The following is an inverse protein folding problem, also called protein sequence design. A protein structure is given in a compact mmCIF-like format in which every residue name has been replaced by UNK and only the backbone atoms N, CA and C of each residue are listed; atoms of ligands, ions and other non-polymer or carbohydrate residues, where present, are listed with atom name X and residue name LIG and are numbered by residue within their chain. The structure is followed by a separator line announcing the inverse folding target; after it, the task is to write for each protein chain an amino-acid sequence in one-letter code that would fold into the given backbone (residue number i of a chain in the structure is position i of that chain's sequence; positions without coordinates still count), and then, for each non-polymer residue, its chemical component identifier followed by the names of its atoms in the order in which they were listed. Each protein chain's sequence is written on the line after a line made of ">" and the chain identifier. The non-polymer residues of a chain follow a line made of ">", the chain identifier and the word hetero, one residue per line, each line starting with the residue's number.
data_IF_914734455199
#
_entry.id   IF_914734455199
#
_cell.length_a   1.000
_cell.length_b   1.000
_cell.length_c   1.000
_cell.angle_alpha   90.00
_cell.angle_beta   90.00
_cell.angle_gamma   90.00
#
_symmetry.space_group_name_H-M   'P 1'
#
loop_
_entity.id
_entity.type
_entity.pdbx_description
1 polymer ?
#
# COMPACT_ATOMS: atom_id res chain seq x y z
N UNK A 1 18.50 3.87 -40.57
CA UNK A 1 17.26 4.28 -40.43
C UNK A 1 17.16 4.66 -38.95
N UNK A 2 16.55 5.59 -38.55
CA UNK A 2 16.45 5.81 -36.82
C UNK A 2 15.73 4.60 -36.30
N UNK A 3 15.54 4.32 -35.32
CA UNK A 3 15.45 3.83 -34.19
C UNK A 3 15.76 4.41 -32.89
N UNK A 4 15.81 4.75 -32.12
CA UNK A 4 15.56 4.47 -30.93
C UNK A 4 14.56 5.68 -29.85
N UNK A 5 13.63 5.48 -29.68
CA UNK A 5 12.34 6.04 -29.33
C UNK A 5 11.03 5.29 -28.48
N UNK A 6 11.05 3.99 -29.09
CA UNK A 6 9.71 3.05 -28.79
C UNK A 6 9.49 2.58 -26.94
N UNK A 7 10.58 2.86 -26.04
CA UNK A 7 10.65 1.95 -24.90
C UNK A 7 9.94 3.01 -23.99
N UNK A 8 9.34 4.30 -24.62
CA UNK A 8 9.20 5.48 -22.85
C UNK A 8 7.61 4.80 -23.19
N UNK A 9 7.15 4.47 -24.02
CA UNK A 9 4.84 4.14 -23.65
C UNK A 9 4.77 2.69 -23.06
N UNK A 10 5.93 1.76 -23.30
CA UNK A 10 5.51 0.53 -22.51
C UNK A 10 5.83 0.71 -21.03
N UNK A 11 6.85 1.32 -20.40
CA UNK A 11 7.20 1.30 -18.94
C UNK A 11 6.21 1.96 -18.25
N UNK A 12 5.94 3.43 -18.96
CA UNK A 12 4.67 4.10 -17.98
C UNK A 12 3.55 3.31 -18.08
N UNK A 13 3.35 2.33 -19.14
CA UNK A 13 1.89 1.21 -19.35
C UNK A 13 2.28 -0.12 -18.19
N UNK A 14 3.65 -0.24 -17.94
CA UNK A 14 3.88 -1.24 -16.88
C UNK A 14 3.43 -0.52 -15.71
N UNK A 15 3.52 0.69 -15.13
CA UNK A 15 3.47 1.26 -14.23
C UNK A 15 1.50 1.95 -13.82
N UNK A 16 1.32 1.75 -14.77
CA UNK A 16 -0.17 1.79 -14.95
C UNK A 16 -0.94 0.35 -15.06
N UNK A 17 -0.21 -0.24 -15.89
CA UNK A 17 -0.95 -1.97 -15.33
C UNK A 17 -0.57 -2.50 -13.79
N UNK A 18 0.61 -2.22 -13.42
CA UNK A 18 0.60 -2.63 -11.73
C UNK A 18 -0.07 -1.48 -11.05
N UNK A 19 -0.55 -0.83 -11.25
CA UNK A 19 -0.87 0.30 -9.78
C UNK A 19 -2.43 0.94 -10.92
N UNK A 20 -3.79 0.00 -10.68
CA UNK A 20 -5.05 1.07 -11.23
C UNK A 20 -5.15 2.17 -9.92
N UNK A 21 -5.05 3.42 -10.66
CA UNK A 21 -5.52 3.97 -9.38
C UNK A 21 -4.07 5.46 -9.46
N UNK A 22 -3.71 6.14 -9.51
CA UNK A 22 -3.61 7.49 -9.21
C UNK A 22 -3.57 8.59 -9.99
N UNK A 23 -4.27 8.96 -10.55
CA UNK A 23 -5.00 10.28 -11.43
C UNK A 23 -5.80 11.34 -10.57
N UNK A 24 -5.70 11.47 -9.24
CA UNK A 24 -6.73 12.27 -8.25
C UNK A 24 -6.07 13.36 -7.48
N UNK A 25 -4.88 13.38 -7.44
CA UNK A 25 -4.56 14.49 -6.70
C UNK A 25 -3.89 15.74 -7.49
N UNK A 26 -3.95 15.87 -8.66
CA UNK A 26 -3.11 17.13 -9.42
C UNK A 26 -3.83 18.85 -9.68
N UNK A 27 -5.31 18.16 -8.33
CA UNK A 27 -6.08 19.24 -8.51
C UNK A 27 -5.92 20.46 -7.10
N UNK A 28 -5.16 19.98 -6.36
CA UNK A 28 -4.83 20.75 -5.13
C UNK A 28 -3.74 21.88 -5.35
N UNK A 29 -2.79 21.85 -6.56
CA UNK A 29 -2.09 22.98 -6.39
C UNK A 29 -1.83 24.51 -6.51
N UNK A 30 -3.49 24.62 -6.24
CA UNK A 30 -3.61 26.55 -6.67
C UNK A 30 -4.51 27.24 -5.70
N UNK A 31 -3.97 27.37 -4.75
CA UNK A 31 -5.09 28.00 -3.68
C UNK A 31 -5.42 28.78 -3.80
N UNK A 32 -6.86 29.07 -2.99
CA UNK A 32 -7.23 30.56 -2.49
C UNK A 32 -8.19 29.86 -1.12
N UNK A 33 -8.32 30.21 0.21
CA UNK A 33 -8.92 29.85 1.56
C UNK A 33 -9.97 31.57 1.19
N UNK A 34 -11.25 31.38 1.21
CA UNK A 34 -12.16 32.29 2.17
C UNK A 34 -12.87 31.85 2.79
N UNK A 35 -13.30 31.50 3.72
CA UNK A 35 -14.03 31.21 4.82
C UNK A 35 -15.34 32.06 5.01
N UNK A 36 -16.48 31.20 5.44
CA UNK A 36 -17.47 31.87 6.44
C UNK A 36 -17.95 30.90 7.17
N UNK A 37 -18.91 31.32 8.43
CA UNK A 37 -19.84 30.70 9.52
C UNK A 37 -20.71 29.38 9.35
N UNK A 38 -21.11 28.14 10.00
CA UNK A 38 -21.30 29.15 11.34
C UNK A 38 -21.73 27.95 12.47
N UNK A 39 -22.38 28.35 13.46
CA UNK A 39 -22.91 27.49 14.73
C UNK A 39 -24.08 26.82 14.70
N UNK A 40 -23.91 25.78 15.15
CA UNK A 40 -25.35 25.03 15.77
C UNK A 40 -24.86 23.93 16.71
N UNK A 41 -25.75 23.05 17.37
CA UNK A 41 -25.84 22.24 17.85
C UNK A 41 -25.60 21.94 19.58
N UNK A 42 -25.33 22.93 20.50
CA UNK A 42 -25.50 22.60 21.98
C UNK A 42 -27.66 22.39 21.84
N UNK A 43 -27.96 21.82 22.11
CA UNK A 43 -29.62 20.95 22.71
C UNK A 43 -29.86 19.77 22.83
N UNK A 44 -29.21 18.96 23.40
CA UNK A 44 -29.85 17.78 23.52
C UNK A 44 -29.14 16.79 24.98
N UNK A 45 -29.45 17.83 26.17
CA UNK A 45 -30.55 16.65 27.40
C UNK A 45 -30.57 17.83 28.54
N UNK A 46 -31.89 17.45 29.33
CA UNK A 46 -32.67 18.12 30.11
C UNK A 46 -32.11 17.56 31.70
N UNK A 47 -31.90 18.56 32.50
CA UNK A 47 -31.57 17.98 33.64
C UNK A 47 -32.65 17.78 34.71
N UNK A 48 -32.35 17.14 35.88
CA UNK A 48 -33.08 17.74 37.21
C UNK A 48 -32.34 17.53 38.61
N UNK A 49 -32.80 17.74 39.32
CA UNK A 49 -33.05 17.77 41.33
C UNK A 49 -31.64 17.45 41.85
N UNK A 50 -32.07 18.30 43.03
CA UNK A 50 -31.09 19.00 44.04
C UNK A 50 -31.91 18.42 45.66
N UNK A 51 -31.85 18.33 47.18
CA UNK A 51 -30.35 18.05 47.55
C UNK A 51 -30.59 16.81 47.93
N UNK A 52 -29.20 17.09 49.09
CA UNK A 52 -29.40 17.19 50.31
C UNK A 52 -27.67 16.78 50.85
N UNK A 53 -27.59 17.48 52.34
CA UNK A 53 -26.05 17.96 53.04
C UNK A 53 -26.26 16.88 54.56
N UNK A 54 -25.79 16.29 54.96
CA UNK A 54 -25.70 15.57 55.97
C UNK A 54 -24.19 15.63 56.01
N UNK A 55 -23.76 15.87 57.32
CA UNK A 55 -22.55 15.30 58.66
C UNK A 55 -22.37 14.38 59.25
N UNK A 56 -21.34 13.43 59.00
CA UNK A 56 -21.23 12.60 60.12
C UNK A 56 -20.32 11.34 60.24
N UNK A 57 -19.49 11.33 61.01
CA UNK A 57 -18.27 10.77 61.24
C UNK A 57 -18.21 9.51 61.48
N UNK A 58 -17.75 8.29 61.35
CA UNK A 58 -17.44 6.87 61.61
C UNK A 58 -17.35 5.55 60.84
N UNK A 59 -16.26 5.19 61.04
CA UNK A 59 -15.98 3.97 60.74
C UNK A 59 -16.05 3.26 59.36
N UNK A 60 -14.99 3.29 58.26
CA UNK A 60 -14.43 2.84 57.51
C UNK A 60 -13.89 1.72 57.83
N UNK A 61 -14.12 0.57 57.85
CA UNK A 61 -13.51 -0.60 58.41
C UNK A 61 -12.52 -1.29 57.17
N UNK A 62 -10.97 -1.34 57.52
CA UNK A 62 -10.07 -1.50 56.47
C UNK A 62 -10.50 -3.38 56.29
N UNK A 63 -11.36 -4.00 55.23
CA UNK A 63 -11.24 -4.61 54.51
C UNK A 63 -10.41 -4.64 53.49
N UNK A 64 -9.45 -5.67 53.69
CA UNK A 64 -8.29 -6.52 52.68
C UNK A 64 -8.77 -7.22 51.74
N UNK A 65 -9.58 -6.42 51.08
CA UNK A 65 -10.48 -7.52 49.74
C UNK A 65 -9.48 -7.58 48.92
N UNK A 66 -8.41 -8.73 48.68
CA UNK A 66 -7.62 -9.01 47.75
C UNK A 66 -8.49 -8.61 47.08
N UNK A 67 -9.10 -8.02 45.70
CA UNK A 67 -9.87 -8.50 44.85
C UNK A 67 -9.07 -9.49 43.65
N UNK A 68 -9.91 -10.58 43.56
CA UNK A 68 -9.49 -11.39 42.81
C UNK A 68 -10.15 -11.03 41.33
N UNK A 69 -9.76 -10.12 40.39
CA UNK A 69 -9.39 -9.25 39.25
C UNK A 69 -9.95 -10.59 38.11
N UNK A 70 -11.38 -10.63 37.30
CA UNK A 70 -11.03 -11.53 36.38
C UNK A 70 -10.26 -11.47 34.99
N UNK A 71 -10.29 -12.14 34.27
CA UNK A 71 -9.33 -12.35 32.83
C UNK A 71 -9.79 -10.62 32.22
N UNK A 72 -10.91 -10.41 32.06
CA UNK A 72 -11.75 -8.88 31.23
C UNK A 72 -10.74 -8.20 32.09
N UNK A 73 -11.03 -7.60 33.63
CA UNK A 73 -10.32 -6.64 34.52
C UNK A 73 -8.78 -6.52 34.40
N UNK A 74 -8.08 -7.67 34.09
CA UNK A 74 -6.89 -7.65 34.08
C UNK A 74 -6.27 -7.04 32.40
N UNK A 75 -6.86 -7.68 31.62
CA UNK A 75 -7.10 -7.12 30.14
C UNK A 75 -7.51 -5.67 30.20
N UNK A 76 -8.37 -4.97 30.57
CA UNK A 76 -8.49 -3.66 30.39
C UNK A 76 -7.61 -2.93 31.15
N UNK A 77 -7.15 -3.27 32.36
CA UNK A 77 -5.92 -2.99 33.29
C UNK A 77 -4.82 -2.52 32.23
N UNK A 78 -3.69 -3.75 31.43
CA UNK A 78 -3.11 -3.70 30.65
C UNK A 78 -2.75 -3.22 30.24
N UNK A 79 -4.15 -3.07 28.97
CA UNK A 79 -4.07 -2.25 28.13
C UNK A 79 -4.70 -0.68 28.04
N UNK A 80 -5.03 -0.20 29.31
CA UNK A 80 -5.26 1.00 29.83
C UNK A 80 -3.54 1.51 30.19
N UNK A 81 -2.85 0.50 31.08
CA UNK A 81 -1.15 0.77 31.56
C UNK A 81 -0.30 1.07 30.23
N UNK A 82 -0.77 0.33 29.33
CA UNK A 82 -0.04 0.60 28.01
C UNK A 82 -0.67 1.39 27.02
N UNK A 83 -1.61 2.51 27.37
CA UNK A 83 -2.52 3.47 26.10
C UNK A 83 -2.99 3.15 25.31
N UNK A 84 -3.47 1.47 25.27
CA UNK A 84 -3.70 1.02 23.72
C UNK A 84 -4.85 0.89 23.75
N UNK A 85 -5.70 0.95 22.29
CA UNK A 85 -6.85 1.75 22.21
C UNK A 85 -7.11 -0.26 21.73
N UNK A 86 -8.50 -0.90 21.80
CA UNK A 86 -8.96 -2.00 21.93
C UNK A 86 -8.74 -2.89 19.89
N UNK A 87 -9.02 -1.49 19.58
CA UNK A 87 -8.26 -1.79 18.15
C UNK A 87 -6.75 -1.97 17.73
N UNK A 88 -5.72 -1.13 18.58
CA UNK A 88 -4.10 -1.86 18.28
C UNK A 88 -4.39 -2.76 19.23
N UNK A 89 -4.60 -3.15 20.19
CA UNK A 89 -4.56 -4.57 20.91
C UNK A 89 -5.23 -5.74 19.72
N UNK A 90 -5.90 -5.85 18.90
CA UNK A 90 -7.00 -6.44 17.66
C UNK A 90 -5.94 -6.89 16.75
N UNK A 91 -4.81 -5.53 16.45
CA UNK A 91 -4.06 -5.51 15.37
C UNK A 91 -2.67 -6.52 15.72
N UNK A 92 -1.83 -5.99 17.23
CA UNK A 92 -1.50 -6.77 17.88
C UNK A 92 -1.53 -8.11 18.07
N UNK A 93 -2.96 -8.40 17.71
CA UNK A 93 -3.36 -10.57 17.91
C UNK A 93 -3.58 -10.88 16.95
N UNK A 94 -3.59 -10.30 15.87
CA UNK A 94 -4.13 -10.88 14.71
C UNK A 94 -5.73 -11.24 14.10
N UNK A 95 -6.52 -10.10 15.08
CA UNK A 95 -8.19 -10.46 15.74
C UNK A 95 -8.57 -8.96 14.99
N UNK A 96 -10.11 -9.27 14.95
CA UNK A 96 -11.55 -8.38 14.79
C UNK A 96 -11.51 -7.70 16.17
N UNK A 97 -11.55 -6.43 16.15
CA UNK A 97 -11.44 -5.68 17.36
C UNK A 97 -12.84 -6.31 17.83
N UNK A 98 -13.80 -6.64 17.52
CA UNK A 98 -14.89 -7.37 17.88
C UNK A 98 -14.69 -8.85 19.04
N UNK A 99 -13.38 -9.10 18.84
CA UNK A 99 -13.13 -10.19 19.20
C UNK A 99 -12.42 -10.07 20.74
N UNK A 100 -11.95 -8.72 20.76
CA UNK A 100 -10.95 -7.86 21.90
C UNK A 100 -12.62 -7.15 22.83
N UNK A 101 -13.02 -6.58 21.86
CA UNK A 101 -14.22 -6.34 22.58
C UNK A 101 -15.69 -7.21 23.64
N UNK A 102 -15.67 -8.70 22.77
CA UNK A 102 -16.20 -9.96 23.51
C UNK A 102 -15.28 -10.26 24.28
N UNK A 103 -13.66 -10.22 24.55
CA UNK A 103 -12.91 -10.73 25.36
C UNK A 103 -13.30 -9.49 26.94
N UNK A 104 -13.12 -8.41 26.74
CA UNK A 104 -13.18 -7.34 27.17
C UNK A 104 -15.10 -7.13 27.97
N UNK A 105 -15.62 -7.88 27.38
CA UNK A 105 -16.85 -8.17 27.98
C UNK A 105 -17.73 -9.52 28.43
N UNK A 106 -16.32 -10.50 28.56
CA UNK A 106 -16.64 -11.81 29.27
C UNK A 106 -17.80 -12.27 28.06
N UNK A 107 -17.86 -11.83 26.24
CA UNK A 107 -19.02 -12.74 26.01
C UNK A 107 -18.42 -13.25 25.33
N UNK A 108 -16.89 -13.90 25.37
CA UNK A 108 -16.27 -15.21 24.37
C UNK A 108 -15.00 -15.15 25.35
N UNK A 109 -14.52 -16.34 25.44
CA UNK A 109 -12.99 -16.40 25.86
C UNK A 109 -11.45 -16.58 24.66
N UNK A 110 -10.58 -15.72 24.86
CA UNK A 110 -9.39 -15.84 24.06
C UNK A 110 -9.32 -17.69 23.49
N UNK A 111 -9.05 -18.01 22.38
CA UNK A 111 -8.18 -19.80 22.32
C UNK A 111 -6.81 -19.24 22.93
N UNK A 112 -6.38 -20.76 23.04
CA UNK A 112 -4.78 -20.78 24.12
C UNK A 112 -3.87 -20.17 23.21
N UNK A 113 -3.98 -20.06 21.65
CA UNK A 113 -2.72 -19.46 20.98
C UNK A 113 -2.83 -18.22 20.95
N UNK A 114 -3.99 -17.29 21.26
CA UNK A 114 -4.48 -16.37 21.62
C UNK A 114 -4.36 -15.78 22.82
N UNK A 115 -4.17 -16.65 24.14
CA UNK A 115 -4.09 -16.26 25.63
C UNK A 115 -1.62 -16.18 25.43
N UNK A 116 -1.43 -16.95 24.75
CA UNK A 116 -0.08 -17.25 24.63
C UNK A 116 0.89 -15.84 24.21
N UNK A 117 -0.17 -15.35 22.92
CA UNK A 117 0.45 -13.89 22.30
C UNK A 117 -0.03 -13.00 23.49
N UNK A 118 -0.98 -12.99 23.97
CA UNK A 118 -1.50 -11.59 25.39
C UNK A 118 -0.29 -11.98 26.29
N UNK A 119 0.35 -13.31 26.37
CA UNK A 119 1.22 -13.24 27.52
C UNK A 119 2.48 -12.84 27.27
N UNK A 120 2.69 -12.60 25.42
CA UNK A 120 3.96 -12.29 24.76
C UNK A 120 4.01 -10.97 24.93
N UNK A 121 2.42 -10.39 24.52
CA UNK A 121 2.28 -8.75 24.35
C UNK A 121 2.65 -8.24 25.83
N UNK A 122 1.95 -8.59 26.65
CA UNK A 122 1.77 -7.93 28.10
C UNK A 122 2.78 -8.13 28.95
N UNK A 123 3.84 -9.25 28.50
CA UNK A 123 5.23 -9.83 29.60
C UNK A 123 4.60 -10.23 30.62
N UNK A 124 3.47 -11.01 31.10
CA UNK A 124 2.47 -11.75 32.24
C UNK A 124 2.20 -12.75 32.02
N UNK A 125 2.37 -13.48 32.97
CA UNK A 125 2.19 -14.89 32.76
C UNK A 125 0.41 -15.75 32.10
N UNK A 126 0.34 -16.77 32.17
CA UNK A 126 -0.99 -17.07 31.91
C UNK A 126 -1.51 -17.14 33.14
N UNK A 127 -1.49 -17.86 34.22
CA UNK A 127 -2.16 -17.41 35.63
C UNK A 127 -2.06 -15.70 36.37
N UNK A 128 -1.33 -15.34 35.76
CA UNK A 128 -1.50 -13.76 36.26
C UNK A 128 -2.61 -13.21 35.57
N UNK A 129 -2.85 -13.47 33.96
CA UNK A 129 -3.48 -12.86 33.27
C UNK A 129 -4.99 -13.44 33.63
N UNK A 130 -5.39 -14.56 33.86
CA UNK A 130 -6.40 -15.01 34.19
C UNK A 130 -6.82 -15.33 35.24
N UNK A 131 -6.14 -15.51 36.54
CA UNK A 131 -6.69 -14.77 38.08
C UNK A 131 -5.68 -14.68 38.90
N UNK A 132 -4.79 -13.68 38.35
CA UNK A 132 -3.74 -12.59 39.34
C UNK A 132 -4.82 -11.23 39.69
N UNK A 133 -4.32 -10.64 40.50
CA UNK A 133 -4.43 -9.25 40.71
C UNK A 133 -3.08 -8.44 40.09
N UNK A 134 -3.48 -8.09 39.12
CA UNK A 134 -2.70 -7.08 37.31
C UNK A 134 -2.53 -5.61 38.02
N UNK A 135 -3.44 -5.20 39.25
CA UNK A 135 -3.68 -3.82 39.68
C UNK A 135 -2.40 -3.42 40.42
N UNK A 136 -1.86 -4.14 40.96
CA UNK A 136 -0.63 -3.65 41.88
C UNK A 136 0.23 -3.42 41.03
N UNK A 137 0.88 -4.46 40.08
CA UNK A 137 1.63 -3.96 39.13
C UNK A 137 2.06 -2.49 38.11
N UNK A 138 2.99 -2.15 39.07
CA UNK A 138 3.61 -0.99 38.68
C UNK A 138 3.83 -0.85 36.92
N UNK A 139 3.61 0.29 36.28
CA UNK A 139 3.72 0.15 34.78
C UNK A 139 4.94 0.16 34.74
N UNK A 140 5.40 -0.93 33.86
CA UNK A 140 7.03 -1.31 33.82
C UNK A 140 7.24 -0.08 32.26
N UNK A 141 8.16 0.95 32.33
CA UNK A 141 7.90 2.03 32.09
C UNK A 141 8.76 1.73 30.10
N UNK A 142 9.17 0.45 30.22
CA UNK A 142 9.72 0.22 29.40
C UNK A 142 9.12 0.08 27.76
N UNK A 143 8.02 -0.13 27.96
CA UNK A 143 6.51 -0.23 26.58
C UNK A 143 5.51 0.81 26.69
N UNK A 144 5.04 1.55 27.12
CA UNK A 144 3.92 1.94 27.28
C UNK A 144 3.89 2.96 26.28
N UNK A 145 2.79 3.14 25.25
CA UNK A 145 2.74 3.42 24.00
C UNK A 145 2.53 5.22 23.96
N UNK A 146 3.55 6.05 23.85
CA UNK A 146 3.30 7.36 23.97
C UNK A 146 2.02 7.62 23.64
N UNK A 147 0.97 8.38 24.49
CA UNK A 147 -0.19 9.11 24.24
C UNK A 147 -0.40 9.97 23.23
N UNK A 148 -1.20 9.83 22.14
CA UNK A 148 -1.23 10.53 21.06
C UNK A 148 -0.04 11.53 20.37
N UNK A 149 1.43 11.12 20.58
CA UNK A 149 2.15 12.07 20.12
C UNK A 149 2.84 11.68 18.91
N UNK A 150 2.92 10.03 19.06
CA UNK A 150 3.85 9.12 17.81
C UNK A 150 2.43 7.79 18.00
N UNK A 151 1.86 8.02 17.29
CA UNK A 151 1.35 6.50 16.59
C UNK A 151 2.47 5.96 16.08
N UNK A 152 3.04 4.87 16.91
CA UNK A 152 3.88 4.06 16.28
C UNK A 152 3.87 3.05 15.54
N UNK A 153 4.66 3.10 14.12
CA UNK A 153 4.43 1.77 13.08
C UNK A 153 4.68 0.39 14.20
N UNK A 154 3.93 0.04 14.48
CA UNK A 154 3.62 -1.08 15.42
C UNK A 154 3.72 -2.51 14.66
N UNK A 155 3.07 -2.39 13.24
CA UNK A 155 3.15 -4.07 12.16
C UNK A 155 4.55 -3.43 11.54
N UNK A 156 5.46 -2.89 11.28
CA UNK A 156 6.89 -2.27 10.12
C UNK A 156 6.06 -2.24 9.13
N UNK A 157 4.71 -1.34 8.99
CA UNK A 157 4.38 -1.06 7.20
C UNK A 157 5.21 -0.59 6.99
N UNK A 158 6.04 0.81 7.67
CA UNK A 158 6.64 1.51 6.56
C UNK A 158 7.71 1.02 5.82
N UNK A 159 8.38 0.47 7.01
CA UNK A 159 9.57 -0.08 5.84
C UNK A 159 9.76 -1.87 4.84
N UNK A 160 8.34 -1.91 5.24
CA UNK A 160 8.00 -2.91 4.64
C UNK A 160 7.45 -2.59 3.19
N UNK A 161 6.37 -1.18 2.93
CA UNK A 161 6.16 -0.87 1.67
C UNK A 161 7.71 0.25 1.34
N UNK A 162 8.15 0.70 1.72
CA UNK A 162 9.69 1.04 1.30
C UNK A 162 10.71 0.42 1.16
N UNK A 163 10.42 -1.28 1.39
CA UNK A 163 11.25 -2.37 0.67
C UNK A 163 10.48 -3.14 -0.31
N UNK A 164 9.20 -2.68 -0.86
CA UNK A 164 8.72 -3.33 -1.68
C UNK A 164 9.20 -2.45 -2.98
N UNK A 165 8.85 -0.74 -2.75
CA UNK A 165 8.90 0.35 -3.59
C UNK A 165 10.31 0.12 -4.20
N UNK A 166 11.40 -0.14 -3.37
CA UNK A 166 12.78 -0.26 -3.82
C UNK A 166 13.23 -1.34 -4.68
N UNK A 167 12.42 -2.74 -4.10
CA UNK A 167 12.53 -3.70 -4.53
C UNK A 167 12.14 -4.15 -6.33
N UNK A 168 11.04 -3.18 -6.47
CA UNK A 168 10.14 -2.89 -7.87
C UNK A 168 10.78 -2.27 -8.27
N UNK A 169 11.10 -1.09 -8.10
CA UNK A 169 12.06 -0.11 -8.83
C UNK A 169 13.41 -0.32 -9.42
N UNK A 170 13.83 -1.07 -8.58
CA UNK A 170 15.51 -1.81 -8.64
C UNK A 170 15.17 -2.82 -10.02
N UNK A 171 13.87 -4.11 -9.85
CA UNK A 171 13.81 -4.60 -10.46
C UNK A 171 13.44 -4.16 -12.30
N UNK A 172 12.62 -3.40 -12.44
CA UNK A 172 12.23 -2.70 -13.57
C UNK A 172 13.49 -1.63 -13.68
N UNK A 173 14.72 -1.32 -13.15
CA UNK A 173 15.73 -0.96 -13.73
C UNK A 173 16.61 -1.70 -14.04
N UNK A 174 16.80 -2.49 -13.81
CA UNK A 174 17.74 -3.83 -14.18
C UNK A 174 17.07 -4.22 -15.56
N UNK A 175 15.69 -4.52 -15.81
CA UNK A 175 15.13 -5.08 -17.31
C UNK A 175 15.55 -4.58 -17.91
N UNK A 176 15.35 -2.78 -17.95
CA UNK A 176 15.86 -2.09 -18.93
C UNK A 176 17.63 -1.64 -19.22
N UNK A 177 18.32 -1.48 -18.08
CA UNK A 177 20.01 -2.15 -18.58
C UNK A 177 19.89 -3.48 -18.76
N UNK A 178 19.25 -4.66 -18.84
CA UNK A 178 19.59 -5.30 -19.25
C UNK A 178 18.99 -5.31 -21.55
N UNK A 179 18.20 -4.55 -21.37
CA UNK A 179 17.99 -4.30 -22.59
C UNK A 179 18.94 -3.36 -23.13
N UNK A 180 19.29 -2.33 -22.18
CA UNK A 180 20.82 -1.19 -22.79
C UNK A 180 21.68 -2.18 -22.88
N UNK A 181 22.12 -3.38 -22.49
CA UNK A 181 23.63 -3.92 -22.15
C UNK A 181 23.52 -4.70 -23.48
N UNK A 182 22.52 -5.73 -24.24
CA UNK A 182 22.22 -6.41 -25.08
C UNK A 182 22.15 -4.84 -26.17
N UNK A 183 22.21 -3.72 -26.61
CA UNK A 183 21.96 -2.98 -27.61
C UNK A 183 23.18 -2.33 -27.25
N UNK A 184 24.36 -2.55 -25.99
CA UNK A 184 25.66 -2.14 -26.13
C UNK A 184 26.59 -3.03 -26.98
N UNK A 185 26.24 -4.39 -26.31
CA UNK A 185 27.16 -5.59 -26.96
C UNK A 185 26.51 -5.72 -28.09
N UNK A 186 25.78 -5.67 -29.03
CA UNK A 186 25.67 -5.85 -30.26
C UNK A 186 26.19 -4.49 -30.97
N UNK A 187 26.07 -3.81 -30.42
CA UNK A 187 27.06 -1.93 -30.98
C UNK A 187 28.86 -2.58 -30.76
N UNK A 188 29.06 -3.81 -29.78
CA UNK A 188 30.70 -3.88 -29.76
C UNK A 188 30.64 -4.72 -30.48
N UNK A 189 29.97 -5.94 -30.68
CA UNK A 189 30.03 -7.83 -31.11
C UNK A 189 29.87 -7.63 -33.02
N UNK A 190 29.38 -6.55 -33.40
CA UNK A 190 28.99 -6.66 -34.67
C UNK A 190 30.35 -6.78 -35.48
N UNK A 191 31.61 -7.00 -35.27
CA UNK A 191 32.59 -7.38 -36.23
C UNK A 191 32.99 -8.84 -35.72
N UNK A 192 32.43 -9.65 -34.18
CA UNK A 192 33.11 -11.18 -33.90
C UNK A 192 31.85 -11.98 -34.48
N UNK A 193 32.43 -13.16 -34.38
CA UNK A 193 31.69 -14.14 -35.28
C UNK A 193 30.66 -14.96 -34.39
N UNK A 194 29.40 -14.25 -33.54
CA UNK A 194 28.38 -15.07 -33.10
C UNK A 194 28.34 -13.47 -32.09
N UNK A 195 27.18 -12.35 -32.57
CA UNK A 195 26.81 -11.01 -31.46
C UNK A 195 25.55 -11.61 -31.14
N UNK A 196 24.82 -12.53 -31.44
CA UNK A 196 23.50 -12.69 -31.13
C UNK A 196 23.44 -13.23 -29.78
N UNK A 197 24.53 -14.73 -29.55
CA UNK A 197 24.63 -15.00 -28.16
C UNK A 197 24.42 -13.96 -26.98
N UNK A 198 25.94 -13.13 -27.06
CA UNK A 198 25.88 -12.14 -26.37
C UNK A 198 24.73 -11.33 -25.55
N UNK A 199 24.48 -10.78 -27.04
CA UNK A 199 23.05 -9.70 -26.63
C UNK A 199 21.87 -10.07 -26.26
N UNK A 200 21.56 -11.49 -26.78
CA UNK A 200 20.66 -12.33 -25.91
C UNK A 200 21.04 -12.70 -24.24
N UNK A 201 22.11 -12.93 -24.18
CA UNK A 201 22.37 -13.10 -22.55
C UNK A 201 22.20 -12.18 -21.94
N UNK A 202 22.59 -11.11 -22.09
CA UNK A 202 22.14 -9.56 -21.58
C UNK A 202 20.89 -9.42 -21.13
N UNK A 203 20.45 -9.34 -22.38
CA UNK A 203 18.75 -9.45 -22.14
C UNK A 203 17.94 -9.81 -21.29
N UNK A 204 18.11 -11.41 -21.23
CA UNK A 204 17.38 -12.23 -20.90
C UNK A 204 18.09 -12.50 -19.36
N UNK A 205 19.34 -11.88 -19.12
CA UNK A 205 19.85 -12.14 -17.31
C UNK A 205 19.77 -11.01 -17.12
N UNK A 206 19.31 -9.72 -17.92
CA UNK A 206 18.58 -8.66 -17.10
C UNK A 206 17.29 -9.00 -16.36
N UNK A 207 16.33 -9.70 -17.71
CA UNK A 207 15.20 -10.07 -17.04
C UNK A 207 15.03 -10.94 -16.20
N UNK A 208 15.57 -11.75 -15.94
CA UNK A 208 16.13 -12.92 -15.17
C UNK A 208 15.96 -12.15 -13.80
N UNK A 209 16.82 -11.28 -13.26
CA UNK A 209 16.84 -10.63 -12.30
C UNK A 209 16.45 -9.77 -12.06
N UNK A 210 15.66 -8.91 -13.01
CA UNK A 210 14.83 -8.19 -12.57
C UNK A 210 12.96 -9.03 -11.88
N UNK A 211 12.63 -10.23 -12.58
CA UNK A 211 11.85 -10.96 -12.33
C UNK A 211 12.21 -11.20 -10.64
N UNK A 212 12.83 -11.99 -10.66
CA UNK A 212 13.57 -12.25 -9.58
C UNK A 212 13.75 -11.25 -8.01
N UNK A 213 13.62 -9.99 -8.23
CA UNK A 213 13.04 -9.31 -7.08
C UNK A 213 11.71 -8.72 -7.27
N UNK A 214 10.93 -8.57 -8.40
CA UNK A 214 9.85 -8.16 -8.45
C UNK A 214 8.59 -9.15 -7.78
N UNK A 215 8.97 -10.31 -8.37
CA UNK A 215 7.46 -11.33 -8.54
C UNK A 215 8.15 -11.99 -6.69
N UNK A 216 9.08 -11.61 -5.86
CA UNK A 216 9.16 -12.18 -4.18
C UNK A 216 8.76 -11.25 -3.94
N UNK A 217 8.61 -9.84 -4.15
CA UNK A 217 8.13 -8.86 -3.36
C UNK A 217 6.75 -8.41 -3.55
N UNK A 218 6.51 -8.85 -5.04
CA UNK A 218 4.72 -9.11 -4.72
C UNK A 218 4.45 -9.97 -3.85
N UNK A 219 4.83 -11.08 -4.16
CA UNK A 219 4.15 -12.37 -2.64
C UNK A 219 4.22 -12.00 -1.64
N UNK A 220 5.63 -10.93 -1.53
CA UNK A 220 5.34 -10.92 0.47
C UNK A 220 4.52 -9.69 1.20
N UNK A 221 4.14 -9.03 -0.36
CA UNK A 221 3.18 -7.73 -0.27
C UNK A 221 2.07 -8.45 0.44
N UNK A 222 1.28 -9.24 -0.35
CA UNK A 222 0.27 -9.86 -0.88
C UNK A 222 0.46 -10.44 0.80
N UNK A 223 1.40 -11.44 1.02
CA UNK A 223 1.17 -11.94 2.47
C UNK A 223 1.18 -11.38 3.92
N UNK A 224 1.93 -9.86 3.64
CA UNK A 224 1.74 -9.11 4.68
C UNK A 224 0.39 -8.66 4.63
N UNK A 225 -0.66 -8.21 3.76
CA UNK A 225 -1.64 -7.69 3.61
C UNK A 225 -3.00 -8.42 4.67
N UNK A 226 -2.89 -10.17 4.12
CA UNK A 226 -3.34 -10.95 4.37
C UNK A 226 -3.10 -11.17 6.26
N UNK A 227 -1.99 -11.29 6.91
CA UNK A 227 -1.46 -10.81 7.79
C UNK A 227 -2.06 -9.48 8.69
N UNK A 228 -2.30 -8.33 7.92
CA UNK A 228 -2.67 -6.97 8.70
C UNK A 228 -3.42 -6.30 7.60
N UNK A 229 -5.00 -6.86 8.03
CA UNK A 229 -5.72 -6.75 7.18
C UNK A 229 -6.13 -5.09 7.36
N UNK A 230 -6.13 -4.80 8.61
CA UNK A 230 -6.13 -2.92 8.95
C UNK A 230 -5.12 -2.63 9.23
N UNK A 231 -4.67 -1.39 9.26
CA UNK A 231 -3.46 -0.51 9.83
C UNK A 231 -4.36 0.67 10.02
N UNK A 232 -4.28 0.79 11.32
CA UNK A 232 -4.84 2.97 11.77
C UNK A 232 -3.44 3.04 11.04
N UNK A 233 -4.07 4.75 10.94
CA UNK A 233 -3.31 5.93 10.30
C UNK A 233 -2.48 6.30 11.10
N UNK A 234 -0.93 6.31 11.12
CA UNK A 234 0.10 6.60 11.92
C UNK A 234 0.40 7.68 11.23
N UNK A 235 0.36 7.99 10.17
CA UNK A 235 1.09 9.31 9.17
C UNK A 235 0.55 10.67 10.06
N UNK A 236 1.35 11.88 10.07
CA UNK A 236 0.77 13.13 10.67
C UNK A 236 0.88 13.86 9.05
N UNK A 237 0.18 14.49 8.98
CA UNK A 237 -0.27 15.41 8.51
C UNK A 237 1.01 16.30 7.03
N UNK A 238 1.81 17.13 8.16
CA UNK A 238 3.30 17.37 7.75
C UNK A 238 3.94 16.01 7.47
N UNK A 239 3.83 14.82 7.70
CA UNK A 239 4.76 13.94 7.04
C UNK A 239 3.98 13.32 5.84
N UNK A 240 2.48 13.33 5.72
CA UNK A 240 2.13 13.02 4.28
C UNK A 240 2.46 14.00 2.97
N UNK A 241 2.27 15.30 3.78
CA UNK A 241 2.79 16.94 2.89
C UNK A 241 4.28 17.07 2.91
N UNK A 242 5.20 16.27 3.20
CA UNK A 242 6.64 16.19 2.88
C UNK A 242 6.73 14.91 1.82
N UNK A 243 6.24 13.45 2.06
CA UNK A 243 5.80 12.78 0.81
C UNK A 243 5.77 13.50 -0.38
N UNK A 244 4.35 13.98 -0.11
CA UNK A 244 3.73 14.46 -1.20
C UNK A 244 4.49 15.67 -2.55
N UNK A 245 5.22 16.49 -1.59
CA UNK A 245 5.97 17.10 -1.91
C UNK A 245 7.61 16.82 -2.84
N UNK A 246 8.07 15.68 -2.19
CA UNK A 246 9.14 14.57 -2.42
C UNK A 246 8.74 13.78 -3.44
N UNK A 247 7.93 13.45 -4.17
CA UNK A 247 6.75 12.75 -5.50
C UNK A 247 6.96 14.05 -6.51
N UNK A 248 6.63 14.90 -6.24
CA UNK A 248 6.75 16.21 -7.55
C UNK A 248 7.88 16.10 -7.67
N UNK A 249 8.87 16.61 -7.07
CA UNK A 249 10.23 16.45 -7.63
C UNK A 249 11.14 15.07 -7.97
N UNK A 250 10.68 13.80 -7.24
CA UNK A 250 11.32 13.20 -8.26
C UNK A 250 10.72 12.31 -9.16
N UNK A 251 9.04 12.55 -9.60
CA UNK A 251 9.06 12.38 -11.20
C UNK A 251 9.07 13.16 -11.86
N UNK A 252 9.13 14.66 -11.51
CA UNK A 252 9.94 16.47 -12.51
C UNK A 252 11.21 15.29 -12.78
N UNK A 253 12.20 15.04 -11.65
CA UNK A 253 13.16 14.46 -11.75
C UNK A 253 13.48 13.10 -13.01
N UNK A 254 12.46 12.58 -12.63
CA UNK A 254 12.89 10.85 -13.45
C UNK A 254 12.33 11.54 -14.86
N UNK A 255 11.18 11.97 -15.31
CA UNK A 255 10.88 12.24 -16.69
C UNK A 255 12.11 13.58 -17.04
N UNK A 256 12.79 14.13 -16.75
CA UNK A 256 13.90 14.82 -16.76
C UNK A 256 15.00 14.42 -16.95
N UNK A 257 15.13 13.31 -16.51
CA UNK A 257 16.64 12.18 -16.95
C UNK A 257 15.95 11.34 -17.99
N UNK A 258 14.84 10.84 -18.11
CA UNK A 258 14.83 10.30 -19.48
C UNK A 258 14.73 11.13 -21.10
N UNK A 259 13.98 12.40 -20.43
CA UNK A 259 13.95 13.15 -21.74
C UNK A 259 15.50 13.51 -21.60
N UNK A 260 16.43 13.66 -21.03
CA UNK A 260 17.60 14.05 -21.05
C UNK A 260 18.94 12.79 -22.17
N UNK A 261 18.19 11.49 -21.23
CA UNK A 261 18.67 10.41 -21.87
C UNK A 261 18.48 10.45 -23.63
N UNK A 262 16.95 10.71 -24.00
CA UNK A 262 17.11 10.63 -25.65
C UNK A 262 17.88 11.85 -26.12
N UNK A 263 18.18 13.35 -25.89
CA UNK A 263 18.25 13.86 -26.25
C UNK A 263 19.89 13.89 -26.06
N UNK A 264 20.72 13.17 -25.50
CA UNK A 264 22.15 13.01 -25.45
C UNK A 264 22.30 11.80 -26.16
N UNK A 265 21.33 10.76 -26.46
CA UNK A 265 21.71 9.81 -27.18
C UNK A 265 21.17 10.06 -28.89
N UNK A 266 21.04 11.30 -29.21
CA UNK A 266 21.09 11.63 -30.01
C UNK A 266 22.49 12.32 -31.17
N UNK A 267 23.01 12.60 -30.02
CA UNK A 267 24.08 13.59 -30.75
C UNK A 267 25.49 12.20 -30.34
N UNK A 268 25.05 10.87 -30.03
CA UNK A 268 26.49 10.24 -30.40
C UNK A 268 26.07 9.48 -31.31
N UNK A 269 27.81 8.77 -31.41
CA UNK A 269 27.39 7.53 -32.60
C UNK A 269 26.83 6.75 -31.92
N UNK A 270 25.98 6.06 -33.21
CA UNK A 270 24.80 4.89 -33.38
C UNK A 270 25.09 3.88 -32.37
N UNK A 271 26.46 3.26 -31.99
CA UNK A 271 26.50 2.20 -31.43
C UNK A 271 26.52 2.55 -29.69
N UNK A 272 26.79 3.84 -29.44
CA UNK A 272 26.77 4.24 -28.20
C UNK A 272 25.19 4.77 -27.56
N UNK A 273 24.45 5.01 -28.86
CA UNK A 273 23.05 5.97 -28.80
C UNK A 273 22.41 5.12 -28.12
N UNK A 274 21.61 3.96 -28.30
CA UNK A 274 21.09 2.95 -27.48
C UNK A 274 21.39 2.78 -26.02
N UNK A 275 22.23 2.44 -25.90
CA UNK A 275 23.19 1.75 -24.37
C UNK A 275 23.01 3.73 -23.23
N UNK A 276 23.48 4.31 -23.90
CA UNK A 276 23.06 5.72 -23.09
C UNK A 276 22.15 6.31 -22.52
N UNK A 277 20.59 5.40 -23.96
CA UNK A 277 19.06 5.97 -23.96
C UNK A 277 18.47 5.11 -22.82
N UNK A 278 19.34 4.24 -22.54
CA UNK A 278 18.25 2.82 -21.67
C UNK A 278 19.38 2.82 -20.60
N UNK A 279 20.41 3.45 -19.98
CA UNK A 279 20.91 4.16 -19.17
C UNK A 279 19.97 5.19 -18.05
N UNK A 280 20.15 5.99 -19.08
CA UNK A 280 19.27 7.38 -18.27
C UNK A 280 17.52 6.92 -17.97
N UNK A 281 16.80 5.86 -19.11
CA UNK A 281 15.68 5.90 -19.41
C UNK A 281 15.43 4.47 -17.67
N UNK A 282 16.41 3.80 -17.46
CA UNK A 282 16.09 2.81 -16.30
C UNK A 282 16.40 4.02 -14.85
N UNK A 283 17.43 5.14 -14.90
CA UNK A 283 17.55 5.95 -14.10
C UNK A 283 16.00 6.88 -13.86
N UNK A 284 15.73 7.32 -15.07
CA UNK A 284 13.97 8.33 -14.60
C UNK A 284 13.20 7.31 -14.57
N UNK A 285 12.70 5.69 -14.68
CA UNK A 285 11.71 5.17 -14.55
C UNK A 285 12.16 4.71 -12.78
N UNK A 286 13.39 4.63 -12.47
CA UNK A 286 13.41 4.02 -11.60
C UNK A 286 13.00 4.81 -10.15
N UNK A 287 13.27 6.46 -10.63
CA UNK A 287 12.79 7.25 -9.46
C UNK A 287 11.29 7.55 -9.82
N UNK A 288 10.55 7.52 -11.27
CA UNK A 288 9.28 7.62 -11.01
C UNK A 288 8.53 6.90 -10.41
N UNK A 289 8.69 4.93 -10.60
CA UNK A 289 8.35 4.02 -9.96
C UNK A 289 8.21 4.05 -8.31
N UNK A 290 9.66 4.19 -8.46
CA UNK A 290 9.75 4.89 -6.51
C UNK A 290 8.42 5.88 -6.10
N UNK A 291 9.00 7.06 -6.35
CA UNK A 291 8.08 8.10 -6.18
C UNK A 291 6.70 7.63 -6.04
N UNK A 292 5.93 7.04 -7.21
CA UNK A 292 4.66 6.45 -6.79
C UNK A 292 4.33 5.40 -5.30
N UNK A 293 5.37 4.36 -5.25
CA UNK A 293 5.27 3.46 -4.69
C UNK A 293 5.07 4.41 -3.25
N UNK A 294 6.15 5.74 -2.95
CA UNK A 294 6.19 5.98 -1.26
C UNK A 294 5.31 7.05 -0.88
N UNK A 295 4.28 7.60 -2.46
CA UNK A 295 3.31 8.11 -2.04
C UNK A 295 1.93 6.66 -1.78
N UNK A 296 1.73 5.83 -2.40
CA UNK A 296 0.81 4.75 -2.19
C UNK A 296 1.28 4.15 -0.70
N UNK A 297 2.22 4.33 -0.24
CA UNK A 297 2.36 4.12 1.41
C UNK A 297 1.93 5.02 1.96
N UNK A 298 1.40 6.21 1.72
CA UNK A 298 0.78 6.99 2.50
C UNK A 298 -0.63 6.91 2.62
N UNK A 299 -1.14 6.31 1.65
CA UNK A 299 -2.46 6.04 2.03
C UNK A 299 -3.08 4.86 2.04
N UNK A 300 -2.76 4.95 3.35
CA UNK A 300 -3.70 3.71 4.97
C UNK A 300 -5.11 3.38 4.31
N UNK A 301 -5.60 4.54 3.66
CA UNK A 301 -7.12 3.86 3.52
C UNK A 301 -7.14 3.38 2.51
N UNK A 302 -6.62 4.16 1.01
CA UNK A 302 -6.56 2.63 -0.05
C UNK A 302 -6.18 1.23 0.03
N UNK A 303 -4.79 1.46 1.03
CA UNK A 303 -4.54 0.02 1.83
C UNK A 303 -5.21 -0.89 2.60
N UNK A 304 -6.10 -0.09 3.37
CA UNK A 304 -7.09 -0.64 4.02
C UNK A 304 -8.47 -1.35 2.97
N UNK A 305 -8.82 -0.26 1.79
CA UNK A 305 -10.00 -1.00 0.94
C UNK A 305 -9.30 -2.51 0.49
N UNK A 306 -7.97 -2.55 -0.35
CA UNK A 306 -7.35 -3.47 -0.83
C UNK A 306 -6.98 -4.45 -0.23
N UNK A 307 -6.39 -4.31 1.36
CA UNK A 307 -6.68 -5.72 2.25
C UNK A 307 -7.84 -6.50 2.59
N UNK A 308 -9.10 -5.55 2.60
CA UNK A 308 -10.13 -6.09 3.08
C UNK A 308 -10.77 -6.48 2.05
N UNK A 309 -10.51 -6.54 0.24
CA UNK A 309 -10.97 -7.01 -1.29
C UNK A 309 -11.08 -8.49 -1.15
N UNK A 310 -9.60 -9.13 -0.30
CA UNK A 310 -9.68 -10.37 -0.15
C UNK A 310 -10.46 -11.14 0.46
N UNK A 311 -11.32 -10.58 1.74
CA UNK A 311 -12.04 -11.09 2.85
C UNK A 311 -13.32 -10.78 2.42
N UNK A 312 -14.05 -11.97 2.93
CA UNK A 312 -15.88 -12.48 3.09
C UNK A 312 -16.37 -10.67 4.12
N UNK A 313 -17.72 -10.76 3.35
CA UNK A 313 -18.46 -9.97 3.81
C UNK A 313 -18.87 -9.85 5.49
N UNK A 314 -18.94 -11.25 5.95
CA UNK A 314 -18.60 -11.07 7.41
C UNK A 314 -17.32 -10.61 8.22
N UNK A 315 -16.25 -11.00 7.80
CA UNK A 315 -15.21 -10.85 8.61
C UNK A 315 -14.67 -9.32 7.96
N UNK A 316 -15.12 -8.49 7.32
CA UNK A 316 -14.89 -6.97 7.08
C UNK A 316 -15.91 -6.19 8.10
N UNK A 317 -17.13 -6.66 8.37
CA UNK A 317 -18.04 -6.60 9.53
C UNK A 317 -17.11 -6.24 10.80
N UNK A 318 -16.90 -7.69 10.88
CA UNK A 318 -15.77 -8.12 12.35
C UNK A 318 -15.04 -7.15 12.45
N UNK A 319 -13.92 -6.76 11.29
CA UNK A 319 -12.87 -5.63 11.51
C UNK A 319 -13.48 -4.59 11.58
N UNK A 320 -14.34 -3.96 10.75
CA UNK A 320 -14.42 -2.39 10.78
C UNK A 320 -15.75 -2.34 11.64
N UNK A 321 -16.40 -2.97 11.95
CA UNK A 321 -17.68 -2.59 13.07
C UNK A 321 -18.79 -2.40 11.77
N UNK A 322 -19.85 -3.26 12.43
CA UNK A 322 -21.30 -3.22 11.47
C UNK A 322 -21.67 -1.59 11.04
N UNK A 323 -21.64 -0.92 12.09
CA UNK A 323 -21.72 1.04 11.63
C UNK A 323 -20.97 1.62 10.53
N UNK A 324 -20.30 1.16 9.87
CA UNK A 324 -18.84 1.30 8.69
C UNK A 324 -18.59 0.29 7.75
N UNK A 325 -19.07 -1.12 8.27
CA UNK A 325 -19.20 -1.93 7.25
C UNK A 325 -19.66 -2.01 5.62
N UNK A 326 -20.97 -1.85 5.53
CA UNK A 326 -21.75 -1.20 4.67
C UNK A 326 -21.12 0.15 3.57
N UNK A 327 -20.75 1.07 4.61
CA UNK A 327 -19.83 1.97 3.55
C UNK A 327 -18.19 1.41 2.57
N UNK A 328 -17.79 0.84 3.95
CA UNK A 328 -16.33 -0.03 3.63
C UNK A 328 -16.51 -1.29 2.24
N UNK A 329 -17.35 -1.47 2.71
CA UNK A 329 -18.35 -2.81 1.65
C UNK A 329 -18.50 -2.28 0.47
N UNK A 330 -19.22 -1.03 0.21
CA UNK A 330 -19.47 -0.62 -0.66
C UNK A 330 -18.26 -0.14 -2.18
N UNK A 331 -17.18 0.42 -1.11
CA UNK A 331 -15.63 1.00 -1.83
C UNK A 331 -14.98 -0.45 -2.32
N UNK A 332 -14.53 -1.39 -1.29
CA UNK A 332 -14.43 -2.89 -1.86
C UNK A 332 -15.14 -3.28 -2.85
N UNK A 333 -16.42 -3.59 -3.13
CA UNK A 333 -17.21 -3.56 -4.12
C UNK A 333 -16.79 -3.22 -5.54
N UNK A 334 -16.90 -1.55 -5.44
CA UNK A 334 -15.99 -0.80 -6.48
C UNK A 334 -14.56 -1.23 -6.92
N UNK A 335 -13.33 -0.87 -5.91
CA UNK A 335 -12.41 -1.51 -6.19
C UNK A 335 -12.69 -3.14 -7.11
N UNK A 336 -12.85 -3.67 -6.60
CA UNK A 336 -13.21 -5.44 -7.62
C UNK A 336 -13.18 -5.16 -8.86
N UNK A 337 -14.72 -4.67 -8.96
CA UNK A 337 -15.31 -4.25 -10.19
C UNK A 337 -14.26 -3.21 -11.14
N UNK A 338 -13.62 -1.83 -10.54
CA UNK A 338 -12.69 -2.11 -11.35
C UNK A 338 -11.36 -2.49 -11.86
N UNK A 339 -11.02 -3.15 -10.74
CA UNK A 339 -9.49 -4.22 -11.13
C UNK A 339 -10.18 -5.54 -11.96
N UNK A 340 -11.28 -5.71 -12.39
CA UNK A 340 -11.92 -7.06 -12.74
C UNK A 340 -12.21 -6.26 -14.64
N UNK A 341 -12.73 -5.29 -14.48
CA UNK A 341 -12.77 -4.84 -15.98
C UNK A 341 -11.77 -4.50 -16.28
N UNK A 342 -10.85 -3.74 -15.76
CA UNK A 342 -9.32 -3.59 -16.42
C UNK A 342 -8.56 -5.09 -16.68
N UNK A 343 -8.50 -5.79 -15.82
CA UNK A 343 -7.97 -7.19 -16.11
C UNK A 343 -8.55 -7.75 -17.61
N UNK A 344 -9.86 -7.58 -17.74
CA UNK A 344 -10.34 -7.79 -19.10
C UNK A 344 -10.59 -7.30 -19.85
N UNK A 345 -10.23 -6.08 -19.91
CA UNK A 345 -9.63 -4.71 -21.39
C UNK A 345 -7.90 -5.11 -21.79
N UNK A 346 -7.68 -5.33 -20.77
CA UNK A 346 -5.62 -5.88 -20.87
C UNK A 346 -5.88 -7.26 -21.24
N UNK A 347 -6.41 -8.61 -21.15
CA UNK A 347 -7.01 -9.17 -21.59
C UNK A 347 -6.98 -9.74 -22.63
N UNK A 348 -8.31 -8.91 -23.53
CA UNK A 348 -8.42 -8.87 -24.54
C UNK A 348 -7.33 -8.08 -25.72
N UNK A 349 -7.15 -6.81 -24.73
CA UNK A 349 -5.52 -5.86 -25.95
C UNK A 349 -4.63 -6.99 -26.00
N UNK A 350 -4.45 -8.02 -25.05
CA UNK A 350 -3.51 -8.72 -25.66
C UNK A 350 -3.70 -10.19 -26.19
N UNK A 351 -4.97 -10.48 -26.19
CA UNK A 351 -5.26 -11.53 -27.60
C UNK A 351 -5.17 -10.71 -28.94
N UNK A 352 -5.23 -9.40 -28.91
CA UNK A 352 -5.20 -8.88 -30.17
C UNK A 352 -4.17 -8.50 -30.66
N UNK A 353 -3.03 -8.09 -29.75
CA UNK A 353 -1.71 -7.94 -30.14
C UNK A 353 -1.12 -9.18 -30.25
N UNK A 354 -1.47 -10.42 -29.70
CA UNK A 354 -0.99 -11.38 -30.38
C UNK A 354 -1.74 -11.93 -31.51
N UNK A 355 -2.74 -11.83 -32.03
CA UNK A 355 -3.53 -12.26 -32.92
C UNK A 355 -2.18 -11.64 -34.25
N UNK A 356 -1.97 -9.89 -34.26
CA UNK A 356 -1.24 -9.21 -34.82
C UNK A 356 -0.57 -9.65 -35.53
N UNK A 357 0.85 -9.93 -34.10
CA UNK A 357 1.80 -10.48 -34.19
C UNK A 357 1.94 -11.52 -35.20
N UNK A 358 1.01 -12.75 -34.95
CA UNK A 358 1.27 -14.03 -35.87
C UNK A 358 0.85 -13.71 -37.13
N UNK A 359 -0.09 -12.74 -36.95
CA UNK A 359 -1.00 -12.48 -38.58
C UNK A 359 0.14 -11.41 -39.50
N UNK A 360 0.68 -10.87 -38.71
CA UNK A 360 1.90 -9.93 -39.24
C UNK A 360 2.96 -10.46 -39.77
N UNK A 361 3.65 -11.64 -38.65
CA UNK A 361 4.26 -12.42 -39.54
C UNK A 361 3.99 -13.48 -40.73
N UNK A 362 3.22 -13.67 -40.78
CA UNK A 362 2.74 -14.79 -41.87
C UNK A 362 2.21 -13.67 -43.25
N UNK A 363 2.02 -12.25 -43.11
CA UNK A 363 2.05 -11.53 -43.75
C UNK A 363 2.52 -9.80 -44.12
N UNK A 364 3.74 -10.17 -44.29
CA UNK A 364 4.92 -8.96 -44.52
C UNK A 364 5.26 -7.90 -45.10
N UNK A 365 5.03 -5.87 -44.14
CA UNK A 365 5.04 -5.26 -44.82
C UNK A 365 3.54 -4.67 -44.39
N UNK A 366 2.98 -5.62 -43.96
CA UNK A 366 1.19 -5.19 -43.72
C UNK A 366 1.68 -4.45 -42.35
N UNK A 367 -0.01 -3.39 -42.44
CA UNK A 367 0.08 -2.72 -40.62
C UNK A 367 0.26 -3.69 -39.25
N UNK A 368 -0.46 -4.87 -39.29
CA UNK A 368 -0.23 -5.50 -37.97
C UNK A 368 0.95 -5.77 -37.60
N UNK A 369 2.04 -5.67 -38.29
CA UNK A 369 3.54 -6.74 -38.59
C UNK A 369 4.04 -5.01 -37.45
N UNK A 370 3.99 -4.05 -38.29
CA UNK A 370 4.54 -2.57 -37.64
C UNK A 370 3.51 -2.08 -36.33
N UNK A 371 2.48 -2.50 -36.30
CA UNK A 371 1.90 -1.66 -35.11
C UNK A 371 1.05 -2.92 -33.73
N UNK A 372 1.48 -3.73 -34.10
CA UNK A 372 0.93 -5.01 -33.32
C UNK A 372 0.93 -4.48 -31.60
N UNK A 373 1.80 -3.70 -31.36
CA UNK A 373 2.24 -3.31 -30.19
C UNK A 373 1.17 -1.73 -29.46
N UNK A 374 0.78 -1.69 -30.31
CA UNK A 374 -0.30 -0.32 -29.95
C UNK A 374 -1.51 -0.79 -29.46
N UNK A 375 -2.17 -2.18 -29.53
CA UNK A 375 -3.19 -3.03 -28.80
C UNK A 375 -3.02 -2.42 -27.24
N UNK A 376 -1.77 -3.24 -26.84
CA UNK A 376 -1.36 -2.76 -25.69
C UNK A 376 -1.61 -1.27 -25.14
N UNK A 377 -1.68 -0.35 -25.93
CA UNK A 377 -1.38 1.26 -25.59
C UNK A 377 -2.97 1.12 -25.75
N UNK A 378 -3.65 1.16 -26.64
CA UNK A 378 -5.01 0.74 -26.25
C UNK A 378 -5.97 1.04 -25.30
N UNK A 379 -5.36 -0.33 -24.70
CA UNK A 379 -5.86 -1.32 -23.58
C UNK A 379 -5.71 -1.00 -22.37
N UNK A 380 -4.67 0.21 -21.83
CA UNK A 380 -4.13 0.81 -20.93
C UNK A 380 -4.95 2.39 -21.14
N UNK A 381 -5.12 2.78 -22.60
CA UNK A 381 -5.74 4.29 -22.12
C UNK A 381 -7.41 3.84 -21.70
N UNK A 382 -7.96 2.46 -22.35
CA UNK A 382 -9.47 2.38 -22.04
C UNK A 382 -9.54 1.49 -20.79
N UNK A 383 -8.66 0.76 -20.07
CA UNK A 383 -8.72 0.46 -18.86
C UNK A 383 -8.67 2.09 -17.86
N UNK A 384 -8.05 2.99 -18.27
CA UNK A 384 -7.94 4.33 -17.63
C UNK A 384 -9.63 5.21 -18.09
N UNK A 385 -9.82 5.33 -18.80
CA UNK A 385 -10.92 5.76 -19.14
C UNK A 385 -12.25 4.74 -18.50
N UNK A 386 -12.74 3.73 -18.45
CA UNK A 386 -13.34 3.13 -17.60
C UNK A 386 -13.20 2.92 -16.56
N UNK A 387 -12.02 3.15 -15.67
CA UNK A 387 -11.89 3.99 -13.91
C UNK A 387 -12.43 5.06 -13.72
N UNK A 388 -12.04 5.86 -14.69
CA UNK A 388 -12.24 7.67 -14.74
C UNK A 388 -14.48 7.61 -14.77
N UNK A 389 -14.72 6.80 -16.03
CA UNK A 389 -16.26 6.49 -15.88
C UNK A 389 -16.72 5.71 -15.05
N UNK A 390 -16.48 5.25 -14.57
CA UNK A 390 -16.93 4.32 -12.90
C UNK A 390 -16.45 5.07 -11.87
N UNK A 391 -15.83 6.36 -11.87
CA UNK A 391 -15.88 7.08 -10.98
C UNK A 391 -16.65 8.34 -10.62
N UNK A 392 -17.43 8.83 -12.12
CA UNK A 392 -18.08 9.49 -12.57
C UNK A 392 -19.78 8.96 -12.32
N UNK A 393 -20.02 8.19 -12.38
CA UNK A 393 -21.20 7.30 -12.78
C UNK A 393 -22.15 7.74 -11.12
N UNK A 394 -21.51 7.76 -9.83
CA UNK A 394 -21.64 7.47 -8.69
C UNK A 394 -21.45 8.51 -7.94
N UNK A 395 -21.21 9.68 -8.62
CA UNK A 395 -21.68 11.22 -8.42
C UNK A 395 -22.46 11.51 -8.58
N UNK A 396 -23.74 10.98 -9.60
CA UNK A 396 -24.92 11.58 -9.41
C UNK A 396 -26.03 10.52 -9.55
#
# INVERSE_FOLDING_TARGET
>A
MHYPTQFIPAICKMIEALHGCHARDLRLATGRRIGIAEKAASDWWPGQSRYHTVDGAGIQRHSTKGTIMGFRDNLQHLRATRNMTQEQLAMLMGVSRQSVTKWEAERAYPEMDKLIKLTQIFDCTIDELVSGDLTGRAPEAARSIPARAALADVCGYDEHKVKLARNIALGVAIILLGAGGATFLEGMTAQLADPDAGSAIAMFGGLAIGLALIIPAGISDSAYQKSHPFIEDFYTSEQKDRVRRAFGYELTGGIAAVLLSAALSAGFESRLAGALFFVGAAIGVFLIVHAVFLVDRIDIEDYNIDALSELNEEEVASIVGEARAAQVLAKVRKNRWNGALCGIIMIVATILGLISMFWGRANPGSFFERFFWIWWVVGGLLCAIVSIALSLRDRG
#
